data_IF_883069761840
#
_entry.id   IF_883069761840
#
_cell.length_a   1.000
_cell.length_b   1.000
_cell.length_c   1.000
_cell.angle_alpha   90.00
_cell.angle_beta   90.00
_cell.angle_gamma   90.00
#
_symmetry.space_group_name_H-M   'P 1'
#
loop_
_entity.id
_entity.type
_entity.pdbx_description
1 polymer ?
#
# COMPACT_ATOMS: atom_id res chain seq x y z
N UNK A 1 10.45 -5.69 42.74
CA UNK A 1 10.28 -7.27 42.03
C UNK A 1 8.40 -7.63 41.21
N UNK A 2 7.67 -6.38 41.87
CA UNK A 2 6.50 -6.23 42.26
C UNK A 2 5.77 -6.32 40.52
N UNK A 3 6.57 -5.24 39.69
CA UNK A 3 5.85 -4.36 38.78
C UNK A 3 6.06 -5.44 37.82
N UNK A 4 7.09 -6.46 37.15
CA UNK A 4 7.04 -6.78 36.14
C UNK A 4 5.65 -8.65 36.23
N UNK A 5 5.47 -8.98 37.03
CA UNK A 5 4.61 -9.83 37.34
C UNK A 5 3.15 -9.61 37.13
N UNK A 6 2.62 -8.03 37.32
CA UNK A 6 1.46 -7.35 37.68
C UNK A 6 1.27 -7.01 35.95
N UNK A 7 2.63 -6.23 34.89
CA UNK A 7 2.50 -6.04 33.79
C UNK A 7 2.20 -7.50 32.88
N UNK A 8 2.65 -8.33 33.14
CA UNK A 8 2.43 -9.52 32.47
C UNK A 8 1.12 -10.33 32.62
N UNK A 9 0.21 -10.25 34.08
CA UNK A 9 -0.93 -10.44 34.04
C UNK A 9 -1.69 -9.12 33.11
N UNK A 10 -1.48 -8.25 33.27
CA UNK A 10 -2.21 -7.17 32.81
C UNK A 10 -2.25 -7.48 30.93
N UNK A 11 -1.14 -7.72 30.40
CA UNK A 11 -0.92 -8.11 28.86
C UNK A 11 -1.53 -9.30 28.62
N UNK A 12 -1.68 -10.33 29.52
CA UNK A 12 -2.58 -11.55 29.11
C UNK A 12 -3.88 -11.42 29.26
N UNK A 13 -4.56 -10.63 30.20
CA UNK A 13 -5.58 -10.19 29.78
C UNK A 13 -6.02 -9.44 28.78
N UNK A 14 -5.37 -8.72 28.17
CA UNK A 14 -4.94 -8.09 27.48
C UNK A 14 -5.51 -9.22 26.04
N UNK A 15 -4.41 -9.65 25.65
CA UNK A 15 -4.47 -10.68 24.57
C UNK A 15 -5.82 -11.41 24.99
N UNK A 16 -6.13 -12.17 25.89
CA UNK A 16 -7.17 -13.00 25.76
C UNK A 16 -8.55 -12.04 25.99
N UNK A 17 -8.44 -10.85 25.95
CA UNK A 17 -9.72 -10.10 25.43
C UNK A 17 -9.71 -9.91 24.03
N UNK A 18 -8.34 -10.10 23.50
CA UNK A 18 -8.66 -10.04 21.92
C UNK A 18 -8.95 -11.20 21.26
N UNK A 19 -8.19 -12.35 22.04
CA UNK A 19 -8.71 -13.81 21.45
C UNK A 19 -10.42 -14.07 21.73
N UNK A 20 -10.67 -13.66 22.98
CA UNK A 20 -12.36 -13.91 23.23
C UNK A 20 -13.47 -12.67 22.33
N UNK A 21 -12.99 -11.61 21.91
CA UNK A 21 -13.76 -10.56 21.08
C UNK A 21 -13.29 -9.55 20.24
N UNK A 22 -12.40 -10.31 19.95
CA UNK A 22 -11.47 -9.40 18.78
C UNK A 22 -11.64 -10.08 17.49
N UNK A 23 -11.85 -9.28 16.49
CA UNK A 23 -12.12 -9.33 14.89
C UNK A 23 -10.77 -10.20 14.19
N UNK A 24 -10.84 -11.44 14.62
CA UNK A 24 -9.63 -12.45 14.91
C UNK A 24 -9.24 -12.88 13.18
N UNK A 25 -10.80 -12.57 12.44
CA UNK A 25 -11.05 -13.25 11.15
C UNK A 25 -11.08 -12.02 10.20
N UNK A 26 -11.53 -10.54 10.56
CA UNK A 26 -11.30 -9.56 9.92
C UNK A 26 -12.21 -9.44 9.28
N UNK A 27 -13.36 -9.69 9.36
CA UNK A 27 -14.99 -9.35 8.71
C UNK A 27 -15.05 -7.61 9.27
N UNK A 28 -15.06 -7.34 10.05
CA UNK A 28 -14.72 -5.72 10.53
C UNK A 28 -13.98 -4.57 9.35
N UNK A 29 -13.07 -5.15 8.64
CA UNK A 29 -11.99 -4.76 7.95
C UNK A 29 -12.17 -4.18 6.96
N UNK A 30 -11.80 -2.71 7.03
CA UNK A 30 -12.36 -1.98 5.67
C UNK A 30 -10.78 -1.98 5.08
N UNK A 31 -10.21 -2.13 3.45
CA UNK A 31 -9.45 -2.25 2.84
C UNK A 31 -8.52 -0.96 2.79
N UNK A 32 -9.58 0.16 3.29
CA UNK A 32 -8.87 1.76 3.45
C UNK A 32 -8.51 1.96 4.68
N UNK A 33 -8.44 1.06 5.53
CA UNK A 33 -7.42 1.05 6.53
C UNK A 33 -6.02 0.57 6.25
N UNK A 34 -5.06 1.46 6.46
CA UNK A 34 -3.75 1.64 7.11
C UNK A 34 -2.89 1.43 5.68
N UNK A 35 -3.91 1.89 3.97
CA UNK A 35 -3.52 2.21 3.24
C UNK A 35 -3.25 1.03 2.35
N UNK A 36 -3.83 -0.01 2.61
CA UNK A 36 -4.10 -0.79 2.09
C UNK A 36 -4.55 -1.17 0.71
N UNK A 37 -5.43 -0.41 0.43
CA UNK A 37 -6.21 0.00 -0.86
C UNK A 37 -5.29 0.36 -2.46
N UNK A 38 -3.81 0.65 -1.83
CA UNK A 38 -2.83 1.49 -2.68
C UNK A 38 -2.35 0.23 -3.83
N UNK A 39 -2.35 -0.88 -3.30
CA UNK A 39 -1.80 -2.31 -3.91
C UNK A 39 -2.57 -3.00 -2.99
N UNK A 40 -3.22 -4.23 -3.89
CA UNK A 40 -3.33 -5.78 -3.12
C UNK A 40 -2.22 -6.31 -2.64
N UNK A 41 -1.54 -6.01 -2.39
CA UNK A 41 -0.15 -7.18 -2.10
C UNK A 41 -1.00 -8.81 -1.82
N UNK A 42 -0.88 -9.52 -2.52
CA UNK A 42 -0.73 -10.71 -2.53
C UNK A 42 -0.06 -11.51 -0.89
N UNK A 43 -0.91 -12.48 -0.29
CA UNK A 43 -0.57 -13.10 0.95
C UNK A 43 -0.35 -11.99 2.11
N UNK A 44 -1.35 -11.07 1.89
CA UNK A 44 -1.30 -9.98 3.22
C UNK A 44 -2.00 -10.19 4.49
N UNK A 45 -1.29 -10.09 5.51
CA UNK A 45 -1.90 -10.04 7.06
C UNK A 45 -3.32 -9.31 6.79
N UNK A 46 -4.66 -9.77 8.07
CA UNK A 46 -5.28 -9.49 8.07
C UNK A 46 -5.12 -7.80 9.38
N UNK A 47 -4.90 -6.90 8.59
CA UNK A 47 -4.58 -5.41 9.10
C UNK A 47 -5.50 -5.69 10.54
N UNK A 48 -6.88 -5.57 11.15
CA UNK A 48 -7.33 -5.48 12.08
C UNK A 48 -6.83 -6.33 13.09
N UNK A 49 -6.37 -7.83 13.06
CA UNK A 49 -6.05 -8.67 13.51
C UNK A 49 -4.37 -7.73 14.20
N UNK A 50 -3.84 -7.83 13.35
CA UNK A 50 -2.76 -6.99 13.38
C UNK A 50 -2.76 -5.79 14.87
N UNK A 51 -3.79 -4.85 14.50
CA UNK A 51 -4.04 -3.82 15.20
C UNK A 51 -4.33 -4.01 16.40
N UNK A 52 -5.13 -4.68 16.56
CA UNK A 52 -5.52 -5.65 17.99
C UNK A 52 -4.76 -6.40 18.68
N UNK A 53 -3.82 -6.86 18.26
CA UNK A 53 -2.75 -7.64 19.08
C UNK A 53 -1.63 -6.20 19.07
N UNK A 54 -1.22 -5.24 18.09
CA UNK A 54 -0.48 -4.59 18.37
C UNK A 54 -0.79 -3.44 19.75
N UNK A 55 -2.23 -2.89 19.52
CA UNK A 55 -2.96 -1.83 20.96
C UNK A 55 -2.69 -2.96 22.40
N UNK A 56 -2.93 -4.32 21.87
CA UNK A 56 -2.34 -5.07 23.53
C UNK A 56 -1.22 -5.10 23.91
N UNK A 57 -0.45 -5.13 23.28
CA UNK A 57 1.13 -5.37 23.48
C UNK A 57 1.66 -3.56 23.50
N UNK A 58 1.47 -2.83 23.02
CA UNK A 58 1.85 -1.69 22.91
C UNK A 58 2.10 -0.60 24.38
N UNK A 59 0.30 -1.10 25.20
CA UNK A 59 0.73 0.02 26.00
C UNK A 59 1.78 -0.36 27.37
N UNK A 60 2.25 -2.15 27.44
CA UNK A 60 3.89 -2.10 28.22
C UNK A 60 4.77 -2.31 27.58
N UNK A 61 5.08 -1.21 26.51
CA UNK A 61 6.76 -1.43 25.58
C UNK A 61 6.86 0.04 26.32
N UNK A 62 8.04 -0.12 26.22
CA UNK A 62 9.00 1.48 26.34
C UNK A 62 8.47 2.63 25.94
N UNK A 63 8.73 4.03 25.75
CA UNK A 63 8.20 4.87 25.25
C UNK A 63 8.87 4.85 23.32
N UNK A 64 10.10 4.45 23.86
CA UNK A 64 10.98 4.37 22.69
C UNK A 64 11.29 2.86 21.57
N UNK A 65 10.08 2.39 22.22
CA UNK A 65 10.14 0.71 21.55
C UNK A 65 9.92 0.69 20.09
N UNK A 66 11.16 -0.26 19.52
CA UNK A 66 10.83 -0.27 18.08
C UNK A 66 10.37 -1.47 17.57
N UNK A 67 9.19 -1.77 16.67
CA UNK A 67 9.18 -3.05 15.91
C UNK A 67 9.93 -3.60 14.91
N UNK A 68 10.47 -4.24 14.40
CA UNK A 68 11.15 -4.98 13.60
C UNK A 68 10.40 -6.37 12.90
N UNK A 69 10.60 -5.94 11.07
CA UNK A 69 10.00 -6.69 10.45
C UNK A 69 10.63 -7.23 9.70
N UNK A 70 11.45 -8.60 9.21
CA UNK A 70 12.23 -8.56 8.67
C UNK A 70 11.58 -9.68 7.57
N UNK A 71 10.24 -9.24 7.01
CA UNK A 71 9.76 -10.43 5.84
C UNK A 71 8.29 -9.15 5.90
N UNK A 72 8.32 -7.80 6.06
CA UNK A 72 7.35 -6.77 6.22
C UNK A 72 6.09 -7.22 5.31
N UNK A 73 6.46 -7.16 3.86
CA UNK A 73 5.49 -7.52 2.76
C UNK A 73 5.19 -6.18 2.44
N UNK A 74 3.62 -6.29 2.46
CA UNK A 74 3.10 -5.14 2.26
C UNK A 74 3.02 -3.89 3.41
N UNK A 75 3.66 -4.26 4.62
CA UNK A 75 4.04 -3.67 5.57
C UNK A 75 3.01 -3.49 6.61
N UNK A 76 1.90 -4.26 6.86
CA UNK A 76 1.19 -4.56 7.60
C UNK A 76 1.01 -4.28 9.03
N UNK A 77 2.04 -5.25 9.64
CA UNK A 77 2.82 -5.08 10.72
C UNK A 77 2.75 -3.86 11.49
N UNK A 78 4.07 -2.86 10.61
CA UNK A 78 4.79 -2.42 10.51
C UNK A 78 3.26 -0.64 10.74
N UNK A 79 2.53 -0.62 9.56
CA UNK A 79 1.76 0.24 9.52
C UNK A 79 0.94 -0.12 11.15
N UNK A 80 0.44 -0.90 11.27
CA UNK A 80 -0.14 -0.94 13.02
C UNK A 80 0.40 -0.50 14.07
N UNK A 81 2.26 -0.96 13.73
CA UNK A 81 2.89 -0.44 14.68
C UNK A 81 2.78 1.45 15.04
N UNK A 82 2.99 1.99 13.59
CA UNK A 82 2.80 3.23 13.69
C UNK A 82 1.78 3.71 14.34
N UNK A 83 0.62 3.10 14.22
CA UNK A 83 -0.93 3.73 14.45
C UNK A 83 -0.38 3.82 16.67
N UNK A 84 -0.09 2.96 16.48
CA UNK A 84 0.37 2.67 18.71
C UNK A 84 1.23 3.86 18.95
N UNK A 85 2.16 4.69 18.16
CA UNK A 85 3.46 5.11 18.23
C UNK A 85 5.03 4.60 18.55
N UNK A 86 4.72 3.47 17.83
CA UNK A 86 5.77 2.61 17.94
C UNK A 86 7.07 3.04 16.66
N UNK A 87 7.81 2.79 16.97
CA UNK A 87 9.25 3.17 15.82
C UNK A 87 9.21 2.07 15.15
N UNK A 88 9.69 2.00 13.89
CA UNK A 88 9.48 0.70 12.71
C UNK A 88 10.79 0.88 11.95
N UNK A 89 11.17 -0.79 12.11
CA UNK A 89 12.04 -1.26 10.86
C UNK A 89 11.69 -2.32 10.19
N UNK A 90 11.45 -2.13 8.39
CA UNK A 90 11.20 -3.34 7.73
C UNK A 90 12.28 -3.69 6.78
N UNK A 91 12.05 -4.85 6.40
CA UNK A 91 12.85 -5.08 5.39
C UNK A 91 12.45 -6.24 4.71
N UNK A 92 12.58 -6.49 3.49
CA UNK A 92 11.89 -7.39 2.39
C UNK A 92 12.75 -7.67 1.18
N UNK A 93 12.86 -9.05 1.07
CA UNK A 93 13.53 -9.15 -0.50
C UNK A 93 12.54 -8.72 -1.83
N UNK A 94 11.41 -8.55 -1.77
CA UNK A 94 10.99 -8.22 -2.85
C UNK A 94 10.86 -6.64 -3.18
N UNK A 95 11.75 -6.15 -4.26
CA UNK A 95 11.59 -4.93 -4.25
C UNK A 95 10.02 -4.01 -4.12
N UNK A 96 8.93 -4.77 -4.86
CA UNK A 96 8.13 -3.86 -4.69
C UNK A 96 7.30 -4.36 -3.44
N UNK A 97 7.40 -4.80 -2.61
CA UNK A 97 7.67 -4.53 -0.91
C UNK A 97 7.93 -3.38 -0.43
N UNK A 98 8.88 -3.37 -0.77
CA UNK A 98 9.72 -2.19 -0.13
C UNK A 98 9.28 -1.18 -0.69
N UNK A 99 9.05 -1.01 -1.89
CA UNK A 99 8.51 0.04 -2.64
C UNK A 99 6.79 0.85 -2.21
N UNK A 100 6.37 -0.14 -1.78
CA UNK A 100 4.99 -0.21 -1.18
C UNK A 100 4.90 0.51 0.13
N UNK A 101 5.90 -0.07 1.38
CA UNK A 101 6.13 -0.02 2.29
C UNK A 101 6.68 1.73 1.83
N UNK A 102 8.05 1.97 1.19
CA UNK A 102 8.19 3.44 1.46
C UNK A 102 7.19 4.18 0.95
N UNK A 103 6.11 4.06 0.39
CA UNK A 103 4.83 4.73 -0.21
C UNK A 103 4.10 5.10 0.73
N UNK A 104 3.78 3.80 1.91
CA UNK A 104 2.95 3.94 3.17
C UNK A 104 3.73 4.86 4.25
N UNK A 105 4.89 4.77 4.23
CA UNK A 105 5.51 5.62 5.39
C UNK A 105 6.03 6.99 5.05
N UNK A 106 5.78 7.55 3.65
CA UNK A 106 6.43 9.01 3.38
C UNK A 106 5.51 10.07 3.86
N UNK A 107 6.02 10.96 4.74
CA UNK A 107 5.47 12.02 4.93
C UNK A 107 5.14 12.71 3.75
N UNK A 108 3.38 13.09 3.43
CA UNK A 108 3.09 13.40 2.35
C UNK A 108 2.52 15.03 2.31
N UNK A 109 2.94 16.42 1.33
CA UNK A 109 2.27 17.05 1.25
C UNK A 109 1.31 17.67 0.55
N UNK A 110 -0.13 17.38 1.16
CA UNK A 110 -1.14 16.86 0.26
C UNK A 110 -1.71 17.78 -0.94
N UNK A 111 -1.49 19.27 -0.56
CA UNK A 111 -1.69 19.95 -1.43
C UNK A 111 -0.89 20.12 -2.39
N UNK A 112 0.48 19.72 -2.31
CA UNK A 112 1.74 19.29 -3.45
C UNK A 112 1.48 18.01 -3.96
N UNK A 113 0.86 17.44 -3.34
CA UNK A 113 0.28 15.66 -4.30
C UNK A 113 -0.43 16.13 -5.38
N UNK A 114 -1.24 16.55 -5.01
CA UNK A 114 -2.65 17.07 -5.77
C UNK A 114 -2.04 18.01 -6.75
N UNK A 115 -1.37 18.82 -6.82
CA UNK A 115 -0.76 19.74 -7.68
C UNK A 115 -0.05 18.96 -8.91
N UNK A 116 0.87 17.74 -7.95
CA UNK A 116 1.80 17.18 -8.51
C UNK A 116 1.02 16.05 -9.80
N UNK A 117 -0.44 15.60 -9.53
CA UNK A 117 -1.09 14.62 -9.64
C UNK A 117 -2.15 15.69 -10.97
N UNK A 118 -2.34 16.95 -10.95
CA UNK A 118 -2.83 17.33 -11.51
C UNK A 118 -2.21 17.69 -13.08
N UNK A 119 -0.56 18.14 -12.55
CA UNK A 119 0.27 18.31 -13.95
C UNK A 119 0.92 17.14 -14.43
N UNK A 120 0.96 15.99 -13.93
CA UNK A 120 1.43 14.36 -14.31
C UNK A 120 0.20 13.97 -15.58
N UNK A 121 -1.31 14.27 -14.75
CA UNK A 121 -2.47 13.42 -15.91
C UNK A 121 -2.24 14.67 -17.12
N UNK A 122 -2.18 16.24 -16.78
CA UNK A 122 -2.16 17.05 -18.49
C UNK A 122 -0.81 16.64 -18.95
N UNK A 123 0.11 16.28 -18.96
CA UNK A 123 1.60 15.84 -19.36
C UNK A 123 0.99 14.38 -19.93
N UNK A 124 0.34 13.34 -19.16
CA UNK A 124 -0.45 12.08 -19.70
C UNK A 124 -1.17 11.83 -21.02
N UNK A 125 -2.06 12.91 -20.27
CA UNK A 125 -2.95 13.37 -21.44
C UNK A 125 -2.69 13.90 -22.80
N UNK A 126 -1.88 14.98 -22.61
CA UNK A 126 -0.88 15.37 -24.15
C UNK A 126 0.06 14.49 -24.58
N UNK A 127 0.63 12.89 -24.17
CA UNK A 127 1.16 12.43 -24.60
C UNK A 127 0.93 11.80 -26.05
N UNK A 128 0.69 11.68 -27.11
CA UNK A 128 0.55 11.22 -28.51
C UNK A 128 1.35 10.36 -28.86
N UNK A 129 2.44 9.24 -27.92
CA UNK A 129 3.29 8.46 -28.44
C UNK A 129 3.03 7.25 -28.32
N UNK A 130 2.96 6.31 -29.21
CA UNK A 130 2.35 4.98 -29.17
C UNK A 130 3.52 4.18 -29.20
N UNK A 131 4.52 4.73 -28.31
CA UNK A 131 5.92 4.04 -28.14
C UNK A 131 5.61 3.05 -27.17
N UNK A 132 5.99 1.79 -27.37
CA UNK A 132 5.96 1.05 -25.75
C UNK A 132 7.46 1.07 -25.35
N UNK A 133 7.17 1.15 -23.82
CA UNK A 133 8.90 0.98 -23.14
C UNK A 133 9.10 0.24 -22.35
N UNK A 134 8.55 -1.47 -22.45
CA UNK A 134 8.66 -2.04 -22.40
C UNK A 134 8.19 -3.69 -22.53
N UNK A 135 9.10 -4.19 -22.86
CA UNK A 135 9.14 -5.65 -23.76
C UNK A 135 9.84 -6.51 -22.66
N UNK A 136 9.02 -7.91 -22.37
CA UNK A 136 9.25 -9.15 -21.96
C UNK A 136 8.66 -10.68 -22.81
N UNK A 137 9.13 -11.39 -22.28
CA UNK A 137 8.03 -12.95 -23.49
C UNK A 137 6.74 -13.03 -22.77
N UNK A 138 5.98 -12.95 -23.75
CA UNK A 138 4.72 -12.96 -23.56
C UNK A 138 3.78 -11.91 -23.05
N UNK A 139 4.41 -10.74 -23.26
CA UNK A 139 3.67 -9.43 -22.52
C UNK A 139 2.15 -9.60 -23.56
N UNK A 140 1.98 -9.66 -24.90
CA UNK A 140 1.14 -9.50 -25.44
C UNK A 140 -0.46 -11.05 -25.35
N UNK A 141 0.31 -11.62 -23.99
CA UNK A 141 -0.84 -12.71 -23.74
C UNK A 141 -1.56 -11.99 -22.54
N UNK A 142 -0.66 -10.96 -21.87
CA UNK A 142 -1.09 -10.78 -20.60
C UNK A 142 -1.28 -8.76 -21.04
N UNK A 143 -1.66 -8.40 -21.79
CA UNK A 143 -1.69 -6.90 -21.90
C UNK A 143 -2.31 -6.72 -23.25
N UNK A 144 -2.90 -5.99 -24.13
CA UNK A 144 -3.93 -5.76 -24.94
C UNK A 144 -2.97 -4.38 -25.38
N UNK A 145 -2.51 -4.13 -26.79
CA UNK A 145 -1.33 -3.30 -27.69
C UNK A 145 -1.68 -1.59 -26.97
N UNK A 146 -3.28 -2.02 -26.54
CA UNK A 146 -3.92 -0.34 -26.12
C UNK A 146 -2.88 0.05 -24.58
N UNK A 147 -3.32 -1.18 -23.97
CA UNK A 147 -2.75 -1.08 -22.59
C UNK A 147 -1.54 -1.05 -22.26
N UNK A 148 -0.74 -1.64 -23.23
CA UNK A 148 1.09 -1.38 -23.36
C UNK A 148 1.68 -0.33 -23.90
N UNK A 149 0.56 0.55 -24.80
CA UNK A 149 0.86 2.00 -24.82
C UNK A 149 0.39 2.99 -23.76
N UNK A 150 -0.82 2.39 -23.80
CA UNK A 150 -1.02 3.44 -22.10
C UNK A 150 -0.49 3.48 -21.01
N UNK A 151 0.15 2.54 -20.59
CA UNK A 151 1.28 2.27 -19.78
C UNK A 151 2.52 2.68 -19.58
N UNK A 152 2.46 2.83 -20.90
CA UNK A 152 4.02 3.01 -21.60
C UNK A 152 3.81 5.12 -21.41
N UNK A 153 2.65 5.49 -21.41
CA UNK A 153 2.59 6.86 -21.38
C UNK A 153 2.87 7.34 -19.92
N UNK A 154 1.99 6.34 -18.93
CA UNK A 154 1.84 6.95 -17.59
C UNK A 154 3.15 6.54 -17.35
N UNK A 155 3.91 5.67 -18.03
CA UNK A 155 5.67 5.07 -16.67
C UNK A 155 6.31 6.33 -17.02
N UNK A 156 6.19 7.07 -18.25
CA UNK A 156 7.53 7.97 -18.45
C UNK A 156 7.05 9.49 -18.26
N UNK A 157 5.98 9.20 -17.91
CA UNK A 157 5.96 10.65 -16.93
C UNK A 157 5.90 10.76 -15.60
N UNK A 158 5.77 9.60 -15.22
CA UNK A 158 5.73 9.24 -13.87
C UNK A 158 7.33 9.37 -13.45
N UNK A 159 8.27 8.77 -14.44
CA UNK A 159 9.56 9.11 -14.21
C UNK A 159 10.34 10.59 -14.37
N UNK A 160 9.32 11.80 -14.81
CA UNK A 160 9.88 13.08 -14.83
C UNK A 160 9.05 13.75 -13.20
N UNK A 161 8.63 12.76 -12.63
CA UNK A 161 8.19 13.92 -11.09
C UNK A 161 8.84 13.84 -10.54
N UNK A 162 9.68 15.02 -9.59
CA UNK A 162 10.39 15.40 -9.32
C UNK A 162 11.21 15.05 -7.78
N UNK A 163 10.14 15.50 -7.43
CA UNK A 163 9.86 14.25 -5.87
C UNK A 163 9.71 13.25 -5.33
N UNK A 164 10.66 12.43 -5.09
CA UNK A 164 10.95 11.11 -4.88
C UNK A 164 9.76 10.54 -4.24
N UNK A 165 9.32 10.93 -3.35
CA UNK A 165 8.29 9.93 -2.47
C UNK A 165 7.00 10.15 -3.13
N UNK A 166 6.50 11.16 -3.97
CA UNK A 166 5.41 11.02 -4.67
C UNK A 166 5.57 10.49 -6.02
N UNK A 167 6.72 10.24 -6.49
CA UNK A 167 7.33 9.53 -7.79
C UNK A 167 6.84 8.17 -7.06
N UNK A 168 7.00 8.13 -5.88
CA UNK A 168 6.95 6.38 -5.59
C UNK A 168 5.64 5.89 -4.90
N UNK A 169 4.81 6.84 -4.60
CA UNK A 169 3.49 6.71 -4.22
C UNK A 169 3.02 6.43 -5.90
N UNK A 170 3.40 7.31 -6.80
CA UNK A 170 2.46 6.89 -8.27
C UNK A 170 2.92 5.54 -9.03
N UNK A 171 4.16 5.27 -8.73
CA UNK A 171 4.49 3.78 -8.70
C UNK A 171 3.89 2.82 -8.43
N UNK A 172 3.68 2.70 -6.91
CA UNK A 172 2.49 1.87 -6.05
C UNK A 172 1.13 2.14 -7.10
N UNK A 173 0.68 3.18 -7.19
CA UNK A 173 -0.54 3.29 -7.54
C UNK A 173 -0.47 2.45 -9.66
N UNK A 174 0.67 2.90 -10.45
CA UNK A 174 0.88 2.38 -11.29
C UNK A 174 0.67 0.78 -11.29
N UNK A 175 1.41 -0.03 -10.25
CA UNK A 175 1.45 -1.15 -10.22
C UNK A 175 -0.09 -1.97 -9.75
N UNK A 176 -0.33 -1.06 -8.73
CA UNK A 176 -2.66 -1.40 -8.91
C UNK A 176 -2.70 -1.60 -10.65
N UNK A 177 -3.06 -0.55 -11.44
CA UNK A 177 -3.27 -0.47 -12.73
C UNK A 177 -3.12 -1.68 -13.09
N UNK A 178 -1.54 -1.89 -13.54
CA UNK A 178 -0.92 -2.98 -13.91
C UNK A 178 -1.98 -4.36 -13.33
N UNK A 179 -1.86 -4.59 -12.56
CA UNK A 179 -2.73 -5.94 -12.04
C UNK A 179 -4.25 -5.48 -12.58
N UNK A 180 -4.86 -4.89 -12.06
CA UNK A 180 -6.37 -4.51 -12.50
C UNK A 180 -6.45 -4.59 -14.07
N UNK A 181 -5.91 -4.41 -14.81
CA UNK A 181 -5.66 -3.88 -16.39
C UNK A 181 -5.39 -4.82 -17.24
N UNK A 182 -3.95 -5.39 -16.42
CA UNK A 182 -3.79 -7.07 -17.44
C UNK A 182 -5.07 -7.56 -17.53
N UNK A 183 -5.35 -9.34 -18.41
CA UNK A 183 -5.40 -10.30 -19.02
C UNK A 183 -5.65 -10.84 -17.88
N UNK A 184 -5.13 -10.97 -16.57
CA UNK A 184 -5.67 -11.69 -15.70
C UNK A 184 -6.73 -11.83 -14.83
N UNK A 185 -7.84 -12.83 -13.90
CA UNK A 185 -8.64 -12.77 -13.36
C UNK A 185 -8.95 -12.35 -12.31
N UNK A 186 -7.55 -11.32 -11.93
CA UNK A 186 -7.72 -10.87 -10.41
C UNK A 186 -7.94 -11.12 -9.24
N UNK A 187 -8.64 -12.55 -9.60
CA UNK A 187 -9.70 -13.20 -7.95
C UNK A 187 -8.91 -14.09 -7.67
N UNK A 188 -7.63 -14.79 -8.09
CA UNK A 188 -6.78 -15.72 -7.30
C UNK A 188 -5.18 -15.30 -7.13
N UNK A 189 -4.96 -15.97 -6.25
CA UNK A 189 -3.32 -15.96 -6.04
C UNK A 189 -2.36 -15.97 -7.29
N UNK A 190 -2.73 -16.87 -8.15
CA UNK A 190 -1.93 -17.59 -9.31
C UNK A 190 -2.78 -17.04 -10.75
N UNK A 191 -1.58 -16.36 -11.25
CA UNK A 191 -1.65 -15.79 -13.07
C UNK A 191 -2.98 -17.09 -14.05
N UNK A 192 -4.25 -16.42 -13.82
CA UNK A 192 -4.91 -16.59 -14.85
C UNK A 192 -5.44 -15.98 -15.86
N UNK A 193 -4.81 -15.92 -17.02
CA UNK A 193 -5.39 -15.90 -18.31
C UNK A 193 -6.75 -15.61 -18.12
N UNK A 194 -7.94 -14.42 -18.53
CA UNK A 194 -9.21 -14.18 -19.02
C UNK A 194 -9.57 -15.38 -20.36
N UNK A 195 -10.86 -15.82 -20.59
CA UNK A 195 -11.29 -16.25 -21.62
C UNK A 195 -10.79 -15.02 -23.03
N UNK A 196 -10.90 -15.38 -24.13
CA UNK A 196 -10.33 -14.43 -25.38
C UNK A 196 -11.91 -13.61 -25.51
N UNK A 197 -13.23 -14.59 -25.20
CA UNK A 197 -14.26 -13.87 -25.68
C UNK A 197 -14.71 -12.54 -24.02
N UNK A 198 -14.04 -12.83 -22.93
CA UNK A 198 -14.26 -11.67 -21.75
C UNK A 198 -13.35 -10.50 -21.94
N UNK A 199 -11.67 -11.24 -22.74
CA UNK A 199 -10.87 -9.93 -23.06
C UNK A 199 -11.19 -9.01 -24.11
N UNK A 200 -12.27 -9.64 -25.19
CA UNK A 200 -12.79 -8.71 -26.18
C UNK A 200 -14.06 -8.26 -26.12
N UNK A 201 -14.96 -8.56 -24.79
CA UNK A 201 -16.01 -7.51 -24.40
C UNK A 201 -15.52 -7.08 -23.25
N UNK A 202 -14.19 -6.86 -22.65
CA UNK A 202 -13.93 -5.85 -21.69
C UNK A 202 -13.38 -4.39 -22.25
N UNK A 203 -13.88 -3.40 -21.82
CA UNK A 203 -13.88 -1.65 -21.85
C UNK A 203 -12.42 -1.64 -20.52
N UNK A 204 -11.15 -1.31 -20.86
CA UNK A 204 -10.49 -1.39 -20.11
C UNK A 204 -9.52 0.48 -20.42
N UNK A 205 -9.59 1.45 -19.61
CA UNK A 205 -9.07 2.89 -19.92
C UNK A 205 -7.78 3.07 -18.44
N UNK A 206 -6.85 2.78 -19.12
CA UNK A 206 -5.35 2.53 -17.94
C UNK A 206 -5.48 4.28 -17.83
N UNK A 207 -5.99 4.68 -18.60
CA UNK A 207 -5.11 6.43 -18.24
C UNK A 207 -6.62 7.16 -16.83
N UNK A 208 -8.00 6.83 -17.44
CA UNK A 208 -9.15 7.14 -16.50
C UNK A 208 -8.61 6.44 -15.01
N UNK A 209 -8.58 4.73 -15.40
CA UNK A 209 -8.38 3.48 -13.81
C UNK A 209 -7.14 4.72 -13.03
N UNK A 210 -5.97 4.99 -13.50
CA UNK A 210 -4.55 5.69 -12.96
C UNK A 210 -4.77 6.29 -12.19
N UNK A 211 -6.50 7.68 -12.79
CA UNK A 211 -6.27 8.92 -12.31
C UNK A 211 -7.26 8.43 -11.14
N UNK A 212 -8.13 7.61 -11.19
CA UNK A 212 -8.90 7.47 -10.16
C UNK A 212 -8.44 6.43 -8.62
N UNK A 213 -7.31 5.86 -9.02
CA UNK A 213 -6.50 5.47 -7.91
C UNK A 213 -5.92 6.21 -7.44
N UNK A 214 -5.31 7.11 -8.10
CA UNK A 214 -4.56 8.13 -7.20
C UNK A 214 -5.22 8.96 -6.83
N UNK A 215 -6.26 9.61 -7.31
CA UNK A 215 -7.79 10.23 -6.29
C UNK A 215 -7.78 9.53 -5.34
N UNK A 216 -8.03 8.24 -5.49
CA UNK A 216 -8.32 7.45 -4.17
C UNK A 216 -7.33 7.56 -2.76
N UNK A 217 -6.20 7.21 -3.58
CA UNK A 217 -4.95 6.95 -2.69
C UNK A 217 -4.41 7.99 -2.12
N UNK A 218 -4.74 9.47 -2.97
CA UNK A 218 -4.61 10.73 -1.82
C UNK A 218 -5.07 10.55 -1.07
N UNK A 219 -6.88 10.51 -0.72
CA UNK A 219 -8.12 10.76 0.31
C UNK A 219 -7.69 9.50 1.22
N UNK A 220 -7.04 8.53 0.82
CA UNK A 220 -6.49 7.81 1.87
C UNK A 220 -5.42 7.74 2.75
N UNK A 221 -4.40 8.42 2.09
CA UNK A 221 -3.61 9.25 3.06
C UNK A 221 -4.02 10.35 3.42
N UNK A 222 -4.49 10.82 3.30
CA UNK A 222 -5.16 12.47 3.95
C UNK A 222 -6.06 11.75 5.33
N UNK A 223 -6.43 10.64 5.69
CA UNK A 223 -7.39 10.31 6.33
C UNK A 223 -6.57 9.63 6.85
N UNK A 224 -6.02 8.50 6.45
CA UNK A 224 -4.65 8.00 7.85
C UNK A 224 -3.67 9.18 8.35
N UNK A 225 -3.15 9.84 7.91
CA UNK A 225 -2.56 11.53 8.33
C UNK A 225 -3.44 11.86 9.83
N UNK A 226 -4.74 12.39 9.43
CA UNK A 226 -5.04 12.85 10.12
C UNK A 226 -5.51 11.59 11.62
N UNK A 227 -5.64 10.57 11.15
CA UNK A 227 -5.62 9.57 12.50
C UNK A 227 -4.28 9.47 13.41
N UNK A 228 -3.14 9.84 12.61
CA UNK A 228 -1.95 9.88 13.22
C UNK A 228 -1.71 11.23 13.97
N UNK A 229 -1.99 12.46 13.54
CA UNK A 229 -2.03 13.38 14.04
C UNK A 229 -2.88 13.77 15.51
N UNK A 230 -4.09 13.40 15.12
CA UNK A 230 -5.26 13.41 16.42
C UNK A 230 -4.21 12.38 17.71
N UNK A 231 -3.96 11.00 17.13
CA UNK A 231 -2.92 10.41 18.29
C UNK A 231 -1.82 10.78 19.03
N UNK A 232 -1.38 11.81 18.26
CA UNK A 232 -0.05 12.52 19.01
C UNK A 232 1.16 11.79 18.77
N UNK A 233 1.51 10.94 17.75
CA UNK A 233 2.44 9.84 17.54
C UNK A 233 3.69 9.56 16.58
N UNK A 234 3.67 11.20 16.03
CA UNK A 234 4.33 11.33 14.79
C UNK A 234 5.74 11.32 14.72
N UNK A 235 6.51 10.99 16.10
CA UNK A 235 7.67 11.29 16.56
C UNK A 235 8.34 10.28 16.14
N UNK A 236 8.39 9.15 15.64
CA UNK A 236 9.27 7.92 16.19
C UNK A 236 9.73 7.63 14.73
N UNK A 237 11.39 6.58 15.20
CA UNK A 237 12.07 6.56 14.18
C UNK A 237 11.78 5.34 12.95
N UNK A 238 11.67 5.65 12.04
CA UNK A 238 10.69 5.38 10.57
C UNK A 238 11.37 4.75 9.74
N UNK A 239 12.12 2.95 9.24
CA UNK A 239 12.87 3.32 7.92
C UNK A 239 12.19 1.61 7.89
N UNK A 240 12.47 1.78 6.38
CA UNK A 240 12.31 0.01 5.42
C UNK A 240 13.65 0.27 4.62
N UNK A 241 13.79 -1.41 4.34
CA UNK A 241 15.38 -1.36 3.40
C UNK A 241 14.87 -3.19 2.67
N UNK A 242 15.68 -2.90 1.95
CA UNK A 242 15.87 -4.75 1.04
C UNK A 242 16.85 -5.37 1.89
#
# INVERSE_FOLDING_TARGET
>A
MNGTAYQQSELMRRLKWVQDYGDLNGMTAKRADNLHRLFLYPAMMVPVTQSLIIEAISGNLPINAMAIDPYMGSATSLMSCMEYGLGIYGQDINPLAVLIAQAKISSFDIELITNTLEELMSRIKADSSDSINVNFPGIDKWFTKQVQIDLSKIRRNIQNVNNKDIRKLFWVIMSEVIRIDSNDRTSTFKLHRRAEEDISKRTVNVISDFETLCKRGILDITLFRNKLDNSKLLQNNISVSY
#
